data_IF_825058301052
#
_entry.id   IF_825058301052
#
_cell.length_a   1.000
_cell.length_b   1.000
_cell.length_c   1.000
_cell.angle_alpha   90.00
_cell.angle_beta   90.00
_cell.angle_gamma   90.00
#
_symmetry.space_group_name_H-M   'P 1'
#
loop_
_entity.id
_entity.type
_entity.pdbx_description
1 polymer ?
#
# COMPACT_ATOMS: atom_id res chain seq x y z
N UNK A 1 34.61 13.33 9.86
CA UNK A 1 34.03 13.65 8.96
C UNK A 1 33.35 12.66 8.20
N UNK A 2 33.81 11.67 7.24
CA UNK A 2 33.04 10.46 6.40
C UNK A 2 31.51 10.11 7.45
N UNK A 3 32.06 9.09 8.59
CA UNK A 3 30.82 9.11 9.64
C UNK A 3 29.55 9.60 9.43
N UNK A 4 29.46 11.00 9.65
CA UNK A 4 28.48 12.47 9.28
C UNK A 4 27.88 12.19 7.88
N UNK A 5 28.29 11.73 7.26
CA UNK A 5 27.68 11.53 5.57
C UNK A 5 26.82 10.36 5.58
N UNK A 6 27.52 9.57 5.79
CA UNK A 6 27.06 7.80 5.74
C UNK A 6 25.46 8.15 6.87
N UNK A 7 25.67 9.00 7.67
CA UNK A 7 24.54 8.83 8.62
C UNK A 7 22.84 10.00 7.21
N UNK A 8 23.54 10.54 6.86
CA UNK A 8 22.62 11.71 6.16
C UNK A 8 22.14 10.42 4.93
N UNK A 9 23.26 9.79 4.04
CA UNK A 9 22.62 8.80 3.44
C UNK A 9 21.64 7.70 3.56
N UNK A 10 21.74 7.80 4.72
CA UNK A 10 20.68 6.45 5.30
C UNK A 10 19.64 7.17 5.98
N UNK A 11 19.50 8.29 6.58
CA UNK A 11 18.35 9.09 7.13
C UNK A 11 17.82 9.87 6.69
N UNK A 12 18.22 10.64 5.71
CA UNK A 12 17.27 11.68 4.94
C UNK A 12 16.20 11.42 4.20
N UNK A 13 15.23 12.19 4.21
CA UNK A 13 13.88 11.90 3.67
C UNK A 13 13.72 11.44 2.49
N UNK A 14 14.59 11.97 1.61
CA UNK A 14 14.69 11.68 0.25
C UNK A 14 15.44 10.17 -0.01
N UNK A 15 16.73 9.84 1.10
CA UNK A 15 16.93 8.88 0.84
C UNK A 15 16.50 7.84 1.69
N UNK A 16 15.19 8.03 2.84
CA UNK A 16 14.89 6.81 2.90
C UNK A 16 13.46 6.32 2.29
N UNK A 17 13.16 7.54 1.29
CA UNK A 17 12.31 7.33 0.35
C UNK A 17 13.04 6.34 -1.13
N UNK A 18 13.92 6.13 -1.33
CA UNK A 18 14.57 5.76 -2.15
C UNK A 18 15.12 4.34 -1.30
N UNK A 19 15.35 4.01 -0.40
CA UNK A 19 15.11 2.93 0.33
C UNK A 19 14.22 1.86 0.40
N UNK A 20 13.08 2.91 0.91
CA UNK A 20 11.85 2.15 0.62
C UNK A 20 11.68 1.77 -0.68
N UNK A 21 11.83 2.25 -1.86
CA UNK A 21 11.27 1.77 -2.79
C UNK A 21 12.26 0.98 -3.71
N UNK A 22 13.36 0.59 -3.17
CA UNK A 22 14.64 -0.55 -3.41
C UNK A 22 14.30 -1.28 -2.54
N UNK A 23 13.42 -1.48 -1.16
CA UNK A 23 13.18 -2.62 -0.70
C UNK A 23 11.71 -3.02 -1.43
N UNK A 24 10.98 -2.42 -1.99
CA UNK A 24 9.74 -2.77 -2.75
C UNK A 24 10.09 -3.82 -4.05
N UNK A 25 10.96 -3.20 -4.88
CA UNK A 25 11.17 -3.82 -5.84
C UNK A 25 12.39 -5.16 -5.66
N UNK A 26 13.22 -5.01 -4.56
CA UNK A 26 13.92 -6.36 -3.98
C UNK A 26 12.65 -7.34 -3.84
N UNK A 27 11.56 -6.88 -2.77
CA UNK A 27 10.56 -7.71 -3.03
C UNK A 27 10.02 -8.66 -3.79
N UNK A 28 9.96 -7.88 -5.08
CA UNK A 28 9.10 -7.74 -6.06
C UNK A 28 9.94 -9.15 -7.04
N UNK A 29 10.94 -8.94 -6.63
CA UNK A 29 12.38 -9.82 -7.33
C UNK A 29 12.88 -10.86 -7.00
N UNK A 30 12.48 -10.91 -5.24
CA UNK A 30 12.57 -12.36 -4.59
C UNK A 30 11.33 -13.36 -4.71
N UNK A 31 10.32 -12.98 -5.39
CA UNK A 31 8.97 -13.29 -5.69
C UNK A 31 7.81 -12.97 -4.92
N UNK A 32 8.02 -11.85 -4.13
CA UNK A 32 6.80 -11.86 -3.23
C UNK A 32 6.05 -10.74 -4.44
N UNK A 33 4.92 -11.64 -4.55
CA UNK A 33 3.88 -11.16 -5.68
C UNK A 33 2.45 -11.83 -5.29
N UNK A 34 1.60 -10.77 -4.37
CA UNK A 34 0.89 -11.12 -4.08
C UNK A 34 -0.35 -11.58 -5.11
N UNK A 35 -1.12 -12.69 -4.90
CA UNK A 35 -2.21 -12.92 -6.25
C UNK A 35 -3.42 -11.78 -6.30
N UNK A 36 -3.49 -11.42 -7.44
CA UNK A 36 -4.28 -10.50 -8.17
C UNK A 36 -5.27 -10.86 -7.62
N UNK A 37 -6.02 -12.11 -6.78
CA UNK A 37 -7.38 -12.87 -6.54
C UNK A 37 -7.13 -11.53 -5.29
N UNK A 38 -8.33 -11.02 -5.31
CA UNK A 38 -9.08 -10.06 -4.10
C UNK A 38 -8.16 -8.51 -4.30
N UNK A 39 -7.19 -8.55 -5.40
CA UNK A 39 -6.74 -7.14 -5.99
C UNK A 39 -7.45 -6.16 -6.91
N UNK A 40 -7.98 -7.18 -7.63
CA UNK A 40 -8.77 -6.85 -8.78
C UNK A 40 -10.16 -6.57 -8.84
N UNK A 41 -11.13 -6.30 -9.83
CA UNK A 41 -12.41 -6.56 -10.04
C UNK A 41 -13.21 -7.55 -10.91
N UNK A 42 -12.34 -8.74 -11.17
CA UNK A 42 -12.64 -9.62 -11.54
C UNK A 42 -13.88 -10.36 -11.54
N UNK A 43 -14.09 -10.78 -10.26
CA UNK A 43 -15.15 -11.56 -9.68
C UNK A 43 -15.95 -10.27 -9.13
N UNK A 44 -16.38 -9.44 -9.40
CA UNK A 44 -17.34 -7.88 -8.95
C UNK A 44 -17.10 -7.90 -7.21
N UNK A 45 -18.39 -7.37 -7.13
CA UNK A 45 -18.78 -7.27 -5.89
C UNK A 45 -18.37 -8.37 -4.33
N UNK A 46 -19.34 -9.85 -5.23
CA UNK A 46 -19.00 -10.47 -4.04
C UNK A 46 -17.79 -11.07 -4.32
N UNK A 47 -16.90 -11.34 -5.21
CA UNK A 47 -15.53 -11.21 -4.78
C UNK A 47 -14.47 -10.10 -4.09
N UNK A 48 -15.15 -8.95 -4.05
CA UNK A 48 -14.34 -8.19 -3.14
C UNK A 48 -14.82 -8.68 -1.05
N UNK A 49 -15.84 -8.85 -1.47
CA UNK A 49 -16.00 -9.29 0.65
C UNK A 49 -15.78 -11.13 0.48
N UNK A 50 -15.14 -11.49 -0.40
CA UNK A 50 -14.78 -13.12 -0.27
C UNK A 50 -13.74 -12.95 0.62
N UNK A 51 -13.70 -13.82 1.86
CA UNK A 51 -12.57 -14.42 2.78
C UNK A 51 -11.17 -14.45 2.45
N UNK A 52 -10.85 -14.85 0.92
CA UNK A 52 -9.78 -14.58 0.85
C UNK A 52 -8.81 -13.82 -0.27
N UNK A 53 -10.14 -12.76 -0.48
CA UNK A 53 -10.00 -11.33 -1.15
C UNK A 53 -9.79 -10.23 -0.16
N UNK A 54 -10.42 -10.47 1.03
CA UNK A 54 -10.32 -9.28 2.66
C UNK A 54 -8.72 -9.99 2.83
N UNK A 55 -8.61 -11.33 3.01
CA UNK A 55 -7.01 -11.18 3.72
C UNK A 55 -6.04 -10.76 2.82
N UNK A 56 -5.98 -11.38 1.37
CA UNK A 56 -5.05 -10.56 0.29
C UNK A 56 -5.36 -8.58 1.01
N UNK A 57 -6.13 -7.89 0.57
CA UNK A 57 -6.15 -6.70 0.72
C UNK A 57 -5.95 -6.14 2.29
N UNK A 58 -6.31 -6.78 3.14
CA UNK A 58 -5.84 -6.22 4.50
C UNK A 58 -4.76 -6.86 4.65
N UNK A 59 -3.74 -8.06 4.10
CA UNK A 59 -2.69 -8.29 4.30
C UNK A 59 -1.63 -7.55 3.71
N UNK A 60 -1.33 -7.38 2.43
CA UNK A 60 -1.03 -6.03 1.63
C UNK A 60 -1.15 -5.02 1.95
N UNK A 61 -2.43 -4.39 2.28
CA UNK A 61 -2.50 -2.80 3.50
C UNK A 61 -1.45 -2.79 4.48
N UNK A 62 -2.01 -4.11 5.57
CA UNK A 62 -1.08 -4.22 6.64
C UNK A 62 0.54 -4.25 5.82
N UNK A 63 0.99 -4.79 5.30
CA UNK A 63 2.60 -4.83 5.10
C UNK A 63 3.05 -3.58 4.12
N UNK A 64 2.05 -2.52 3.97
CA UNK A 64 2.48 -1.36 2.93
C UNK A 64 2.81 -0.58 3.90
N UNK A 65 1.31 -0.61 5.09
CA UNK A 65 1.38 0.17 6.18
C UNK A 65 2.42 0.23 7.07
N UNK A 66 3.32 -1.36 7.72
CA UNK A 66 4.38 -1.57 8.11
C UNK A 66 5.66 -0.67 7.49
N UNK A 67 5.21 -0.56 6.59
CA UNK A 67 6.66 -0.68 5.68
C UNK A 67 7.18 1.05 5.60
N UNK A 68 5.83 1.90 5.73
CA UNK A 68 5.76 3.30 5.51
C UNK A 68 5.59 3.46 7.17
N UNK A 69 5.52 3.15 8.19
CA UNK A 69 5.27 3.09 9.22
C UNK A 69 6.79 3.61 9.87
N UNK A 70 7.36 2.04 9.21
CA UNK A 70 9.39 2.26 9.54
C UNK A 70 10.14 3.36 8.43
N UNK A 71 9.38 3.49 7.51
CA UNK A 71 10.01 5.08 7.00
C UNK A 71 9.92 6.27 7.97
N UNK A 72 8.61 6.41 8.32
CA UNK A 72 8.52 7.48 9.28
C UNK A 72 9.28 7.60 10.30
N UNK A 73 9.25 6.28 11.18
CA UNK A 73 10.00 6.21 12.45
C UNK A 73 11.80 6.46 12.12
N UNK A 74 12.50 6.11 10.64
CA UNK A 74 13.27 6.36 10.23
C UNK A 74 13.68 8.25 9.92
N UNK A 75 12.64 8.44 10.00
CA UNK A 75 12.63 10.21 9.43
C UNK A 75 12.42 10.62 11.17
N UNK A 76 12.14 10.27 11.95
CA UNK A 76 11.74 10.70 13.59
C UNK A 76 10.17 11.52 13.68
N UNK A 77 9.54 11.04 12.50
CA UNK A 77 8.46 11.51 12.16
C UNK A 77 7.40 10.87 13.25
N UNK A 78 5.91 11.61 13.11
CA UNK A 78 5.04 11.22 13.49
C UNK A 78 4.08 10.19 13.70
N UNK A 79 4.48 9.32 14.54
CA UNK A 79 4.00 7.51 13.99
C UNK A 79 2.41 7.42 14.13
N UNK A 80 1.92 7.70 15.07
CA UNK A 80 0.23 7.96 15.58
C UNK A 80 -0.14 8.72 14.16
N UNK A 81 0.27 9.98 14.28
CA UNK A 81 -0.76 10.79 13.07
C UNK A 81 -0.61 9.74 11.69
N UNK A 82 0.88 9.60 11.18
CA UNK A 82 0.75 8.59 9.93
C UNK A 82 -0.54 7.64 10.07
N UNK A 83 -0.16 6.19 11.27
CA UNK A 83 -1.39 5.91 11.28
C UNK A 83 -2.28 5.89 11.17
N UNK A 84 -3.24 6.87 11.26
CA UNK A 84 -4.38 7.08 11.50
C UNK A 84 -5.04 7.67 9.98
N UNK A 85 -3.70 8.57 9.37
CA UNK A 85 -3.78 9.50 8.09
C UNK A 85 -4.02 7.67 7.08
N UNK A 86 -3.26 6.84 7.18
CA UNK A 86 -3.29 5.34 6.42
C UNK A 86 -4.25 4.64 6.56
N UNK A 87 -4.47 4.52 7.51
CA UNK A 87 -5.51 3.68 8.02
C UNK A 87 -7.14 4.73 7.64
N UNK A 88 -7.27 5.87 7.64
CA UNK A 88 -8.55 6.28 7.11
C UNK A 88 -8.48 6.13 5.45
N UNK A 89 -6.44 6.69 4.79
CA UNK A 89 -6.95 6.53 3.08
C UNK A 89 -6.90 5.09 2.64
N UNK A 90 -6.69 4.37 3.22
CA UNK A 90 -6.59 2.76 3.23
C UNK A 90 -7.92 2.28 2.90
N UNK A 91 -8.86 2.65 4.07
CA UNK A 91 -10.41 2.63 4.28
C UNK A 91 -10.92 3.05 3.15
N UNK A 92 -10.65 4.65 2.84
CA UNK A 92 -11.39 5.29 1.44
C UNK A 92 -11.11 4.55 0.12
N UNK A 93 -9.57 4.04 -0.16
CA UNK A 93 -9.17 3.13 -0.87
C UNK A 93 -10.01 1.87 -1.60
N UNK A 94 -10.05 1.38 -0.50
CA UNK A 94 -11.19 -0.13 -0.44
C UNK A 94 -12.53 0.63 -0.75
N UNK A 95 -13.25 1.07 -0.21
CA UNK A 95 -14.63 1.70 -0.30
C UNK A 95 -14.55 2.80 -1.95
N UNK A 96 -13.04 3.02 -2.01
CA UNK A 96 -13.86 3.80 -3.71
C UNK A 96 -13.51 2.55 -4.45
N UNK A 97 -13.01 1.51 -4.86
CA UNK A 97 -12.66 0.30 -5.38
C UNK A 97 -14.10 -0.52 -4.99
N UNK A 98 -14.91 -0.58 -3.94
CA UNK A 98 -15.90 -1.35 -3.54
C UNK A 98 -17.08 -0.80 -4.70
N UNK A 99 -17.20 0.57 -4.83
CA UNK A 99 -17.69 1.24 -5.78
C UNK A 99 -17.52 0.81 -7.27
N UNK A 100 -16.29 0.86 -7.69
CA UNK A 100 -15.74 1.11 -8.87
C UNK A 100 -16.04 -0.67 -9.27
N UNK A 101 -16.18 -1.57 -8.54
CA UNK A 101 -16.28 -3.41 -8.48
C UNK A 101 -18.63 -3.42 -8.69
N UNK A 102 -18.70 -2.07 -9.22
CA UNK A 102 -19.95 -2.28 -9.03
C UNK A 102 -20.54 -2.35 -10.36
N UNK A 103 -21.14 -3.57 -11.12
CA UNK A 103 -21.67 -3.89 -12.57
C UNK A 103 -22.91 -2.63 -12.84
N UNK A 104 -23.49 -1.84 -11.89
CA UNK A 104 -24.48 -1.15 -12.44
C UNK A 104 -23.80 0.16 -12.58
N UNK A 105 -22.73 0.09 -11.96
CA UNK A 105 -22.28 1.79 -12.14
C UNK A 105 -21.03 1.51 -13.24
N UNK A 106 -20.41 0.55 -13.43
CA UNK A 106 -19.43 0.23 -14.53
C UNK A 106 -20.31 0.34 -15.99
N UNK A 107 -21.34 -0.59 -15.85
CA UNK A 107 -22.26 -0.49 -16.85
C UNK A 107 -22.71 1.04 -17.69
N UNK A 108 -23.13 2.05 -16.60
CA UNK A 108 -23.12 3.68 -17.13
C UNK A 108 -22.03 3.97 -17.50
N UNK A 109 -21.06 3.82 -17.94
CA UNK A 109 -20.12 4.13 -18.67
C UNK A 109 -18.77 5.36 -18.23
N UNK A 110 -19.36 5.17 -16.39
CA UNK A 110 -17.69 5.88 -15.60
C UNK A 110 -16.76 4.72 -15.70
N UNK A 111 -15.82 4.67 -17.04
CA UNK A 111 -14.99 3.74 -16.88
C UNK A 111 -13.84 4.26 -16.61
N UNK A 112 -13.03 4.30 -15.58
CA UNK A 112 -11.46 5.08 -15.38
C UNK A 112 -10.92 3.79 -16.03
N UNK A 113 -10.47 3.46 -17.18
CA UNK A 113 -10.14 2.94 -17.76
C UNK A 113 -8.31 3.33 -17.23
#
# INVERSE_FOLDING_TARGET
MARARAGELLRSEDWVSVWLGAVLIILVLVGVRPEAAGLSCRDGLDGLFGAGSLATTFGVGAALGVLCLIGVRLMEGAVQGFAVAFGAVFVLAWAARAIACNSTLSERGVSYA
#
